data_IF_494450454472
#
_entry.id   IF_494450454472
#
_cell.length_a   1.000
_cell.length_b   1.000
_cell.length_c   1.000
_cell.angle_alpha   90.00
_cell.angle_beta   90.00
_cell.angle_gamma   90.00
#
_symmetry.space_group_name_H-M   'P 1'
#
loop_
_entity.id
_entity.type
_entity.pdbx_description
1 polymer ?
#
# COMPACT_ATOMS: atom_id res chain seq x y z
N UNK A 1 -0.50 -17.68 -1.11
CA UNK A 1 -0.34 -17.39 0.05
C UNK A 1 -0.64 -15.97 0.29
N UNK A 2 -2.42 -16.30 0.20
CA UNK A 2 -2.57 -14.79 0.55
C UNK A 2 -3.09 -14.37 2.74
N UNK A 3 -2.59 -15.97 3.39
CA UNK A 3 -2.77 -15.72 4.70
C UNK A 3 -2.29 -14.60 5.43
N UNK A 4 -0.90 -14.74 4.96
CA UNK A 4 0.25 -14.07 5.45
C UNK A 4 0.40 -12.55 5.51
N UNK A 5 -0.69 -12.17 4.30
CA UNK A 5 -0.52 -11.03 3.94
C UNK A 5 -1.73 -9.93 5.09
N UNK A 6 -2.89 -10.69 5.16
CA UNK A 6 -3.74 -10.36 5.91
C UNK A 6 -3.41 -10.42 7.69
N UNK A 7 -2.40 -11.34 7.97
CA UNK A 7 -2.39 -11.70 9.54
C UNK A 7 -1.22 -10.29 9.68
N UNK A 8 -0.71 -9.85 8.67
CA UNK A 8 0.64 -8.77 8.68
C UNK A 8 0.23 -7.67 8.43
N UNK A 9 -1.20 -7.35 7.99
CA UNK A 9 -2.35 -6.15 7.96
C UNK A 9 -2.67 -6.19 9.28
N UNK A 10 -3.77 -7.07 9.96
CA UNK A 10 -3.91 -7.29 11.60
C UNK A 10 -3.23 -7.10 12.74
N UNK A 11 -1.83 -7.66 12.24
CA UNK A 11 -0.59 -7.51 13.13
C UNK A 11 -0.03 -5.66 13.03
N UNK A 12 -0.34 -5.02 12.16
CA UNK A 12 0.15 -3.55 12.03
C UNK A 12 -0.51 -2.69 13.32
N UNK A 13 0.61 -2.14 14.23
CA UNK A 13 0.31 -1.35 15.48
C UNK A 13 -1.03 -0.49 14.98
N UNK A 14 -2.23 0.04 15.74
CA UNK A 14 -2.89 1.13 15.30
C UNK A 14 -2.56 2.27 16.64
N UNK A 15 -2.21 1.63 17.68
CA UNK A 15 -2.07 2.66 18.73
C UNK A 15 -0.35 2.92 19.05
N UNK A 16 0.26 3.84 19.18
CA UNK A 16 1.42 4.65 19.37
C UNK A 16 1.30 5.01 21.09
N UNK A 17 1.53 3.62 21.67
CA UNK A 17 1.82 4.14 23.24
C UNK A 17 3.48 4.18 23.74
N UNK A 18 3.77 4.92 24.75
CA UNK A 18 5.18 5.46 24.95
C UNK A 18 5.48 4.84 26.54
N UNK A 19 6.81 4.06 26.54
CA UNK A 19 7.13 3.93 27.64
C UNK A 19 7.47 5.07 28.97
N UNK A 20 6.27 3.83 29.88
CA UNK A 20 6.96 5.37 31.49
C UNK A 20 8.12 5.02 31.67
N UNK A 21 8.82 6.43 31.34
CA UNK A 21 10.17 6.00 32.22
C UNK A 21 9.88 6.85 33.85
N UNK A 22 10.06 5.46 34.22
CA UNK A 22 9.97 5.66 36.27
C UNK A 22 11.19 6.14 36.85
N UNK A 23 11.48 7.31 37.26
CA UNK A 23 12.55 7.90 37.30
C UNK A 23 13.24 6.91 38.70
N UNK A 24 14.73 6.40 38.89
CA UNK A 24 15.29 5.89 39.88
C UNK A 24 15.21 6.73 41.41
N UNK A 25 14.58 8.10 41.26
CA UNK A 25 14.62 8.74 43.05
C UNK A 25 13.26 8.50 43.24
N UNK A 26 12.17 7.68 42.99
CA UNK A 26 10.65 7.43 44.03
C UNK A 26 10.09 8.49 44.10
N UNK A 27 10.76 9.78 43.52
CA UNK A 27 9.59 11.47 43.26
C UNK A 27 8.96 10.46 41.64
N UNK A 28 7.26 10.54 41.68
CA UNK A 28 6.97 10.96 40.51
C UNK A 28 6.38 12.27 40.02
N UNK A 29 7.90 12.56 39.28
CA UNK A 29 7.36 14.12 38.81
C UNK A 29 6.80 13.68 37.05
N UNK A 30 5.43 14.33 36.88
CA UNK A 30 5.04 14.53 35.51
C UNK A 30 5.52 15.26 34.73
N UNK A 31 6.76 14.59 34.36
CA UNK A 31 7.25 15.37 33.07
C UNK A 31 6.86 14.51 31.73
N UNK A 32 5.83 14.96 31.33
CA UNK A 32 5.05 14.72 30.12
C UNK A 32 4.47 13.07 29.80
N UNK A 33 3.50 12.76 30.25
CA UNK A 33 2.82 10.94 29.60
C UNK A 33 2.61 11.83 28.48
N UNK A 34 3.44 11.34 27.49
CA UNK A 34 2.53 11.64 26.07
C UNK A 34 1.42 10.98 25.84
N UNK A 35 0.22 11.26 25.73
CA UNK A 35 -1.07 10.64 25.79
C UNK A 35 -0.75 9.55 24.50
N UNK A 36 -1.26 8.55 24.48
CA UNK A 36 -1.72 7.67 23.46
C UNK A 36 -2.12 8.38 22.04
N UNK A 37 -1.50 7.89 21.28
CA UNK A 37 -2.05 8.57 19.86
C UNK A 37 -1.79 7.39 18.65
N UNK A 38 -3.06 7.60 17.56
CA UNK A 38 -2.50 6.77 16.16
C UNK A 38 -1.43 6.67 16.19
N UNK A 39 -0.92 5.26 15.38
CA UNK A 39 0.52 4.86 15.13
C UNK A 39 0.30 5.23 14.06
N UNK A 40 1.37 6.07 13.17
CA UNK A 40 1.50 6.31 11.95
C UNK A 40 2.77 5.60 11.22
N UNK A 41 3.62 4.49 11.79
CA UNK A 41 4.06 3.46 11.00
C UNK A 41 3.07 2.41 10.97
N UNK A 42 2.20 2.19 11.80
CA UNK A 42 0.70 0.99 11.66
C UNK A 42 0.45 1.83 10.57
N UNK A 43 -0.56 2.96 10.35
CA UNK A 43 -0.94 3.65 9.32
C UNK A 43 -0.39 3.27 7.91
N UNK A 44 0.84 4.05 7.92
CA UNK A 44 1.25 3.47 6.70
C UNK A 44 1.48 2.05 6.05
N UNK A 45 2.11 1.34 6.73
CA UNK A 45 2.11 0.00 6.60
C UNK A 45 0.99 -0.44 6.23
N UNK A 46 -0.72 -0.27 6.99
CA UNK A 46 -1.61 -0.84 6.76
C UNK A 46 -1.70 -0.20 5.47
N UNK A 47 -1.92 0.81 4.97
CA UNK A 47 -1.94 1.53 3.00
C UNK A 47 -1.19 0.64 2.17
N UNK A 48 0.49 0.73 2.74
CA UNK A 48 1.70 0.15 1.54
C UNK A 48 0.58 -1.20 0.93
N UNK A 49 0.57 -1.76 2.34
CA UNK A 49 0.64 -3.34 1.66
C UNK A 49 -0.49 -3.69 1.11
N UNK A 50 -1.97 -3.32 1.23
CA UNK A 50 -3.05 -3.14 0.34
C UNK A 50 -2.50 -2.90 -0.78
N UNK A 51 -2.20 -1.44 -1.12
CA UNK A 51 -2.05 -0.92 -2.25
C UNK A 51 -1.04 -1.43 -2.94
N UNK A 52 0.19 -1.73 -2.64
CA UNK A 52 1.22 -2.42 -3.16
C UNK A 52 0.85 -3.82 -3.50
N UNK A 53 0.08 -4.91 -2.97
CA UNK A 53 -0.79 -5.77 -3.05
C UNK A 53 -1.46 -6.30 -4.37
N UNK A 54 -2.66 -5.07 -4.18
CA UNK A 54 -4.03 -5.27 -4.84
C UNK A 54 -3.43 -4.42 -6.56
N UNK A 55 -2.55 -2.93 -6.37
CA UNK A 55 -1.78 -3.15 -7.35
C UNK A 55 -1.24 -3.48 -8.31
N UNK A 56 -0.48 -4.62 -7.53
CA UNK A 56 0.53 -5.58 -7.98
C UNK A 56 1.77 -4.86 -8.56
N UNK A 57 1.82 -3.43 -7.49
CA UNK A 57 3.00 -2.24 -8.02
C UNK A 57 4.32 -2.81 -7.43
N UNK A 58 5.42 -2.73 -8.86
CA UNK A 58 7.07 -3.02 -7.99
C UNK A 58 7.10 -2.08 -6.92
N UNK A 59 7.91 -2.30 -6.33
CA UNK A 59 8.21 -0.95 -5.18
C UNK A 59 9.06 0.17 -5.53
N UNK A 60 9.25 0.67 -6.90
CA UNK A 60 9.58 1.74 -7.47
C UNK A 60 8.48 2.72 -8.07
N UNK A 61 7.21 2.10 -8.44
CA UNK A 61 6.07 2.38 -8.48
C UNK A 61 5.29 2.69 -7.55
N UNK A 62 5.13 1.89 -6.28
CA UNK A 62 4.94 2.48 -5.23
C UNK A 62 5.61 3.37 -4.51
N UNK A 63 6.80 3.54 -4.48
CA UNK A 63 7.41 4.89 -3.51
C UNK A 63 7.26 5.70 -4.38
N UNK A 64 7.50 6.06 -5.93
CA UNK A 64 7.36 7.12 -6.83
C UNK A 64 5.67 7.54 -6.84
N UNK A 65 4.76 6.65 -6.08
CA UNK A 65 3.23 7.15 -6.16
C UNK A 65 3.16 8.95 -5.36
N UNK A 66 2.73 9.63 -6.19
CA UNK A 66 2.00 10.96 -5.50
C UNK A 66 0.79 11.25 -4.74
N UNK A 67 0.37 12.05 -4.55
CA UNK A 67 -1.40 12.45 -4.06
C UNK A 67 -2.02 12.41 -5.43
N UNK A 68 -1.37 13.25 -6.31
CA UNK A 68 -1.86 13.72 -7.66
C UNK A 68 -2.13 12.56 -8.95
N UNK A 69 -1.57 11.29 -8.38
CA UNK A 69 -1.76 9.85 -8.98
C UNK A 69 -2.73 9.53 -8.30
N UNK A 70 -3.78 9.77 -7.35
CA UNK A 70 -4.58 8.83 -6.97
C UNK A 70 -5.88 9.53 -7.22
N UNK A 71 -6.60 8.92 -7.77
CA UNK A 71 -8.44 9.51 -8.45
C UNK A 71 -9.08 8.94 -7.40
N UNK A 72 -10.29 9.46 -6.69
CA UNK A 72 -11.21 8.89 -6.41
C UNK A 72 -12.45 8.09 -7.42
N UNK A 73 -13.02 6.77 -6.52
CA UNK A 73 -13.80 6.36 -7.70
C UNK A 73 -15.10 5.60 -6.74
N UNK A 74 -16.17 5.88 -7.58
CA UNK A 74 -17.13 4.96 -6.46
C UNK A 74 -17.03 3.63 -6.19
N UNK A 75 -15.88 2.78 -6.98
CA UNK A 75 -16.16 1.23 -6.48
C UNK A 75 -14.73 1.54 -5.99
N UNK A 76 -13.76 2.67 -5.62
CA UNK A 76 -12.59 2.13 -5.12
C UNK A 76 -11.49 3.51 -5.75
N UNK A 77 -10.55 3.09 -5.60
CA UNK A 77 -9.25 3.92 -6.22
C UNK A 77 -8.51 3.48 -7.52
N UNK A 78 -8.45 4.46 -8.83
CA UNK A 78 -7.75 4.80 -9.66
C UNK A 78 -6.71 5.12 -9.73
N UNK A 79 -4.78 4.35 -9.94
CA UNK A 79 -3.76 5.03 -10.00
C UNK A 79 -3.21 5.72 -11.31
N UNK A 80 -3.05 6.46 -10.91
CA UNK A 80 -2.21 6.73 -12.71
C UNK A 80 -0.83 6.71 -12.88
N UNK A 81 -0.36 5.71 -13.32
CA UNK A 81 1.83 5.77 -13.57
C UNK A 81 1.70 5.86 -14.40
N UNK A 82 2.63 7.59 -14.67
CA UNK A 82 3.33 8.25 -15.51
C UNK A 82 4.43 7.36 -15.62
N UNK A 83 5.74 7.15 -15.07
CA UNK A 83 6.47 6.23 -15.38
C UNK A 83 7.04 4.58 -15.16
N UNK A 84 6.80 4.08 -16.41
CA UNK A 84 6.87 2.55 -16.15
C UNK A 84 7.96 2.05 -16.94
N UNK A 85 8.61 1.23 -16.67
CA UNK A 85 9.71 0.88 -16.98
C UNK A 85 9.65 0.14 -18.40
N UNK A 86 8.06 -0.03 -18.61
CA UNK A 86 7.74 -0.58 -19.94
C UNK A 86 7.23 0.82 -21.12
N UNK A 87 7.03 1.90 -20.30
CA UNK A 87 7.13 3.31 -20.98
C UNK A 87 8.33 4.56 -20.51
N UNK A 88 9.09 3.48 -21.10
CA UNK A 88 10.61 4.90 -21.11
C UNK A 88 10.57 6.17 -21.70
N UNK A 89 9.53 6.43 -22.92
CA UNK A 89 9.24 7.76 -23.38
C UNK A 89 8.04 8.44 -22.50
N UNK A 90 7.28 8.07 -21.64
CA UNK A 90 5.95 8.37 -20.82
C UNK A 90 4.79 8.50 -21.69
N UNK A 91 4.61 8.41 -23.15
CA UNK A 91 3.51 8.51 -23.74
C UNK A 91 2.26 8.82 -23.18
N UNK A 92 1.59 7.50 -22.57
CA UNK A 92 0.72 7.17 -21.66
C UNK A 92 1.01 6.93 -20.18
N UNK A 93 0.28 7.53 -19.38
CA UNK A 93 -0.35 7.37 -17.73
C UNK A 93 -0.27 5.09 -17.74
N UNK A 94 -0.13 4.27 -17.52
CA UNK A 94 -1.14 3.10 -16.93
C UNK A 94 -1.66 3.67 -15.90
N UNK A 95 -3.27 2.99 -15.83
CA UNK A 95 -4.07 3.25 -15.13
C UNK A 95 -4.40 1.60 -13.81
N UNK A 96 -4.18 1.88 -12.61
CA UNK A 96 -4.10 1.00 -12.10
C UNK A 96 -5.16 0.75 -11.35
N UNK A 97 -6.46 -0.32 -11.33
CA UNK A 97 -7.40 0.11 -10.44
C UNK A 97 -7.30 -0.87 -8.68
N UNK A 98 -7.68 0.21 -7.74
CA UNK A 98 -7.55 -1.07 -6.63
C UNK A 98 -9.03 -1.11 -6.27
N UNK A 99 -9.92 -2.15 -6.78
CA UNK A 99 -11.03 -2.25 -5.89
C UNK A 99 -11.64 -2.04 -4.97
N UNK A 100 -12.85 -1.97 -4.17
CA UNK A 100 -13.75 -1.69 -3.03
C UNK A 100 -14.37 -3.27 -3.16
N UNK A 101 -13.35 -4.28 -2.84
CA UNK A 101 -14.63 -5.39 -2.88
C UNK A 101 -14.07 -6.67 -1.55
N UNK A 102 -15.24 -6.70 -0.96
CA UNK A 102 -14.32 -7.77 -0.03
C UNK A 102 -14.42 -7.30 1.91
N UNK A 103 -14.04 -8.06 2.59
CA UNK A 103 -13.57 -7.08 3.88
C UNK A 103 -13.16 -5.52 3.74
N UNK A 104 -13.95 -4.72 4.63
CA UNK A 104 -13.74 -3.39 5.05
C UNK A 104 -12.59 -2.99 5.26
N UNK A 105 -11.65 -4.15 6.50
CA UNK A 105 -10.52 -3.87 6.63
C UNK A 105 -9.50 -3.80 5.95
N UNK A 106 -9.54 -4.14 4.90
CA UNK A 106 -8.32 -4.73 3.74
C UNK A 106 -8.69 -3.65 2.57
N UNK A 107 -9.46 -2.82 2.35
CA UNK A 107 -10.21 -2.24 1.39
C UNK A 107 -8.85 -0.93 1.34
N UNK A 108 -7.76 -0.53 0.13
CA UNK A 108 -6.78 0.33 -0.12
C UNK A 108 -7.33 1.42 0.30
N UNK A 109 -8.40 2.19 -0.25
CA UNK A 109 -9.17 3.47 -0.55
C UNK A 109 -9.20 3.95 0.93
N UNK A 110 -10.05 2.78 2.04
CA UNK A 110 -10.06 3.30 3.20
C UNK A 110 -8.34 3.97 4.55
N UNK A 111 -7.71 2.72 3.90
CA UNK A 111 -6.34 2.50 4.15
C UNK A 111 -5.65 3.65 4.15
N UNK A 112 -5.47 3.91 2.78
CA UNK A 112 -4.71 5.08 2.36
C UNK A 112 -5.07 6.07 2.91
N UNK A 113 -6.59 6.98 2.46
CA UNK A 113 -7.73 7.61 3.52
C UNK A 113 -6.76 7.99 4.60
N UNK A 114 -6.90 7.13 5.12
CA UNK A 114 -6.43 6.75 6.87
C UNK A 114 -5.31 7.54 6.70
N UNK A 115 -4.31 7.14 6.16
CA UNK A 115 -2.65 7.02 5.99
C UNK A 115 -2.71 8.62 5.65
N UNK A 116 -2.97 8.83 4.74
CA UNK A 116 -3.07 10.23 4.34
C UNK A 116 -3.44 11.41 5.55
N UNK A 117 -4.90 11.05 5.51
CA UNK A 117 -5.63 12.38 6.64
C UNK A 117 -4.22 11.98 8.11
N UNK A 118 -4.37 11.06 8.70
CA UNK A 118 -2.79 10.90 10.31
C UNK A 118 -2.07 11.68 9.86
N UNK A 119 -1.51 11.01 8.40
CA UNK A 119 0.09 12.14 8.27
C UNK A 119 0.00 13.55 7.59
N UNK A 120 -1.55 13.90 7.26
CA UNK A 120 -1.12 15.16 7.43
C UNK A 120 -0.73 15.60 5.88
N UNK A 121 -0.95 14.23 5.06
CA UNK A 121 -0.76 14.92 3.52
C UNK A 121 -1.58 15.04 2.51
N UNK A 122 -1.66 16.36 2.28
CA UNK A 122 -2.25 16.88 0.95
C UNK A 122 -1.70 17.11 -0.61
N UNK A 123 -0.64 16.49 -0.55
CA UNK A 123 0.21 17.29 -1.82
C UNK A 123 1.77 16.28 -1.78
N UNK A 124 2.33 16.26 -3.08
CA UNK A 124 3.58 15.15 -3.29
C UNK A 124 3.59 13.93 -2.97
N UNK A 125 4.53 13.38 -1.83
CA UNK A 125 4.85 11.81 -2.44
C UNK A 125 4.26 10.88 -1.33
N UNK A 126 2.86 9.96 -1.59
CA UNK A 126 1.66 9.24 -0.71
C UNK A 126 2.89 8.39 0.41
N UNK A 127 3.76 7.56 -0.05
CA UNK A 127 4.56 6.93 1.21
C UNK A 127 5.48 7.65 1.47
N UNK A 128 6.00 7.66 2.89
CA UNK A 128 6.61 8.78 2.84
C UNK A 128 7.57 7.64 4.59
N UNK A 129 8.84 7.99 4.64
CA UNK A 129 9.21 7.67 5.97
C UNK A 129 8.68 8.41 7.24
N UNK A 130 8.39 7.58 8.18
CA UNK A 130 8.00 7.86 9.38
C UNK A 130 9.57 7.73 10.69
N UNK A 131 9.77 8.51 11.47
CA UNK A 131 10.59 8.53 12.41
C UNK A 131 9.78 8.02 13.77
N UNK A 132 11.18 7.94 14.36
CA UNK A 132 11.21 7.54 15.59
C UNK A 132 9.95 8.02 16.41
N UNK A 133 10.17 9.17 16.59
CA UNK A 133 8.96 10.17 16.87
C UNK A 133 7.68 10.31 16.67
N UNK A 134 7.56 9.33 15.58
CA UNK A 134 6.03 8.96 15.04
C UNK A 134 5.36 10.25 14.41
N UNK A 135 6.29 10.33 13.47
CA UNK A 135 6.42 11.62 12.41
C UNK A 135 6.23 11.31 11.05
N UNK A 136 5.03 11.82 10.02
CA UNK A 136 5.48 11.67 8.64
C UNK A 136 6.78 12.75 7.46
N UNK A 137 7.90 11.80 7.41
CA UNK A 137 9.10 12.70 6.55
C UNK A 137 8.55 13.35 5.65
N UNK A 138 9.56 14.34 4.95
CA UNK A 138 9.13 15.20 3.82
C UNK A 138 9.11 14.40 2.30
N UNK A 139 9.84 13.23 2.52
CA UNK A 139 10.77 12.71 1.90
C UNK A 139 10.30 11.66 1.25
N UNK A 140 10.29 11.48 -0.20
CA UNK A 140 9.85 9.65 -0.79
C UNK A 140 10.79 9.02 0.01
N UNK A 141 9.30 7.68 0.51
CA UNK A 141 10.34 6.40 0.93
C UNK A 141 11.16 5.91 -0.06
N UNK A 142 12.47 5.66 0.36
CA UNK A 142 13.31 4.74 -0.22
C UNK A 142 12.70 3.42 -0.97
N UNK A 143 13.05 3.50 -2.33
CA UNK A 143 12.42 2.19 -2.64
C UNK A 143 12.98 0.70 -1.96
N UNK A 144 14.05 0.06 -1.59
CA UNK A 144 14.94 -0.28 -0.46
C UNK A 144 13.64 -0.61 0.93
N UNK A 145 13.70 0.61 1.29
CA UNK A 145 12.83 0.86 2.51
C UNK A 145 11.54 -0.30 2.89
N UNK A 146 10.99 -0.60 1.36
CA UNK A 146 9.73 -1.27 1.46
C UNK A 146 9.41 -2.51 1.52
N UNK A 147 11.09 -3.18 1.11
CA UNK A 147 11.58 -3.95 1.50
C UNK A 147 10.83 -4.90 2.91
N UNK A 148 11.99 -3.80 3.41
CA UNK A 148 12.63 -3.38 5.18
C UNK A 148 10.65 -3.80 6.03
N UNK A 149 9.75 -2.74 5.29
CA UNK A 149 8.59 -2.69 5.74
C UNK A 149 7.30 -3.99 5.53
N UNK A 150 7.80 -4.42 4.49
CA UNK A 150 7.11 -5.92 3.93
C UNK A 150 7.28 -7.04 5.12
N UNK A 151 8.81 -7.38 5.46
CA UNK A 151 9.52 -8.05 6.28
C UNK A 151 9.27 -7.71 7.90
N UNK A 152 9.11 -6.20 8.49
CA UNK A 152 8.68 -6.11 9.28
C UNK A 152 7.39 -6.57 9.73
N UNK A 153 6.40 -6.29 8.73
CA UNK A 153 4.59 -6.33 8.67
C UNK A 153 4.92 -7.67 9.51
N UNK A 154 5.53 -8.98 8.45
CA UNK A 154 5.16 -10.23 8.36
C UNK A 154 5.84 -10.77 9.45
N UNK A 155 7.18 -10.20 10.31
CA UNK A 155 7.57 -10.39 11.59
C UNK A 155 6.51 -10.00 12.59
N UNK A 156 5.35 -9.05 12.46
CA UNK A 156 4.91 -8.88 13.68
C UNK A 156 4.03 -10.69 13.94
N UNK A 157 4.02 -10.74 12.84
CA UNK A 157 2.66 -12.70 13.19
C UNK A 157 3.89 -13.66 13.15
N UNK A 158 4.74 -13.36 13.63
CA UNK A 158 5.97 -14.14 13.94
C UNK A 158 6.32 -15.37 12.47
N UNK A 159 6.01 -14.85 11.38
CA UNK A 159 6.24 -15.58 9.98
C UNK A 159 7.40 -15.57 9.78
N UNK A 160 7.92 -16.36 9.37
CA UNK A 160 9.47 -16.49 8.68
C UNK A 160 9.68 -15.36 7.69
N UNK A 161 10.64 -14.62 7.50
CA UNK A 161 11.32 -13.22 6.51
C UNK A 161 11.92 -13.40 5.65
N UNK A 162 12.46 -15.03 6.07
CA UNK A 162 13.70 -15.25 4.59
C UNK A 162 13.17 -15.03 3.25
N UNK A 163 14.09 -14.72 2.06
CA UNK A 163 12.66 -15.25 0.71
C UNK A 163 12.21 -14.06 0.40
N UNK A 164 11.45 -13.49 1.31
CA UNK A 164 10.65 -12.30 1.16
C UNK A 164 11.66 -10.80 0.64
N UNK A 165 10.92 -10.47 -0.72
CA UNK A 165 12.24 -9.50 -1.42
C UNK A 165 10.93 -8.40 -1.90
N UNK A 166 11.26 -7.02 -1.98
CA UNK A 166 10.26 -6.29 -2.64
C UNK A 166 9.32 -6.71 -3.74
N UNK A 167 9.78 -8.01 -4.07
CA UNK A 167 8.55 -8.28 -5.26
C UNK A 167 7.59 -9.23 -4.56
N UNK A 168 7.67 -8.87 -3.09
CA UNK A 168 6.74 -10.18 -2.31
C UNK A 168 4.93 -9.42 -2.55
N UNK A 169 5.09 -8.28 -2.71
CA UNK A 169 3.96 -7.39 -3.01
C UNK A 169 2.72 -8.21 -4.14
N UNK A 170 3.42 -8.04 -5.30
CA UNK A 170 3.54 -8.38 -6.97
C UNK A 170 3.42 -9.50 -6.84
N UNK A 171 4.50 -10.12 -6.77
CA UNK A 171 4.66 -11.90 -7.10
C UNK A 171 3.27 -12.52 -6.35
N UNK A 172 3.09 -12.28 -4.68
CA UNK A 172 1.86 -12.67 -3.86
C UNK A 172 0.97 -12.63 -4.71
N UNK A 173 0.59 -11.33 -5.11
CA UNK A 173 -0.93 -10.93 -6.03
C UNK A 173 -0.81 -11.46 -7.31
N UNK A 174 0.14 -11.70 -8.18
CA UNK A 174 -0.14 -12.99 -9.35
C UNK A 174 -0.10 -14.56 -8.85
N UNK A 175 0.32 -14.95 -7.71
CA UNK A 175 -0.50 -16.10 -7.15
C UNK A 175 -1.50 -16.31 -6.81
N UNK A 176 -1.52 -15.41 -6.02
CA UNK A 176 -3.32 -15.13 -5.12
C UNK A 176 -4.34 -15.05 -6.46
N UNK A 177 -3.87 -14.11 -7.28
CA UNK A 177 -5.24 -13.93 -8.40
C UNK A 177 -5.66 -15.66 -9.35
N UNK A 178 -3.93 -16.06 -9.36
CA UNK A 178 -4.16 -17.40 -10.28
C UNK A 178 -4.56 -18.55 -10.00
N UNK A 179 -4.17 -18.62 -8.12
CA UNK A 179 -5.19 -19.77 -7.15
C UNK A 179 -6.52 -19.48 -7.34
N UNK A 180 -7.13 -18.35 -7.78
CA UNK A 180 -8.38 -17.70 -7.37
C UNK A 180 -9.31 -17.78 -8.85
N UNK A 181 -8.32 -18.37 -10.14
CA UNK A 181 -8.64 -18.06 -11.53
C UNK A 181 -9.01 -17.46 -12.31
N UNK A 182 -8.62 -16.36 -11.96
CA UNK A 182 -8.53 -15.31 -12.79
C UNK A 182 -8.29 -15.53 -13.88
N UNK A 183 -8.67 -14.61 -15.12
CA UNK A 183 -8.22 -15.08 -16.54
C UNK A 183 -7.07 -14.42 -16.91
N UNK A 184 -6.41 -15.22 -18.11
CA UNK A 184 -4.86 -14.65 -18.33
C UNK A 184 -5.29 -13.48 -19.14
N UNK A 185 -5.89 -12.93 -19.40
CA UNK A 185 -6.26 -11.49 -19.65
C UNK A 185 -6.17 -10.41 -18.77
N UNK A 186 -7.12 -10.45 -17.97
CA UNK A 186 -7.08 -9.68 -16.50
C UNK A 186 -5.97 -9.92 -15.53
N UNK A 187 -5.28 -11.46 -15.87
CA UNK A 187 -4.27 -10.87 -15.22
C UNK A 187 -3.26 -10.34 -16.24
N UNK A 188 -3.10 -10.22 -17.37
CA UNK A 188 -1.86 -9.50 -18.20
C UNK A 188 -2.30 -8.15 -17.93
N UNK A 189 -3.66 -7.52 -17.61
CA UNK A 189 -4.02 -6.13 -17.53
C UNK A 189 -3.48 -5.86 -16.09
N UNK A 190 -3.75 -6.50 -14.85
CA UNK A 190 -2.62 -6.07 -13.60
C UNK A 190 -1.54 -6.38 -13.52
N UNK A 191 -1.17 -7.08 -14.70
CA UNK A 191 0.42 -8.03 -13.97
C UNK A 191 1.17 -7.01 -15.56
N UNK A 192 0.31 -6.45 -16.24
CA UNK A 192 1.28 -5.66 -17.52
C UNK A 192 2.02 -6.49 -18.40
N UNK A 193 1.66 -7.51 -18.98
CA UNK A 193 1.80 -7.89 -20.12
C UNK A 193 0.97 -7.65 -21.60
N UNK A 194 1.67 -6.66 -22.55
CA UNK A 194 1.38 -5.97 -24.04
C UNK A 194 0.37 -5.62 -23.68
N UNK A 195 0.68 -4.53 -24.20
CA UNK A 195 -0.11 -2.85 -24.91
C UNK A 195 -1.61 -2.98 -25.30
N UNK A 196 -2.37 -2.12 -25.11
CA UNK A 196 -3.89 -2.03 -25.94
C UNK A 196 -3.49 -0.46 -25.80
N UNK A 197 -2.80 0.38 -27.05
CA UNK A 197 -3.08 1.85 -27.36
C UNK A 197 -3.97 2.53 -27.94
N UNK A 198 -4.19 3.57 -27.41
CA UNK A 198 -5.39 4.03 -28.15
C UNK A 198 -6.81 4.03 -27.48
N UNK A 199 -7.58 4.64 -27.69
CA UNK A 199 -9.51 5.33 -27.18
C UNK A 199 -9.68 6.11 -26.06
N UNK A 200 -9.40 7.23 -25.79
CA UNK A 200 -9.75 8.40 -24.62
C UNK A 200 -9.68 8.18 -23.29
N UNK A 201 -9.65 9.06 -22.35
CA UNK A 201 -9.59 8.87 -21.26
C UNK A 201 -10.94 8.95 -19.96
N UNK A 202 -11.76 8.76 -20.79
CA UNK A 202 -13.20 8.06 -20.14
C UNK A 202 -13.76 7.10 -20.39
N UNK A 203 -13.27 6.22 -21.46
CA UNK A 203 -13.39 4.82 -21.94
C UNK A 203 -12.36 3.81 -21.25
N UNK A 204 -11.47 4.56 -21.15
CA UNK A 204 -10.25 3.18 -19.98
C UNK A 204 -10.68 3.24 -18.84
N UNK A 205 -11.61 3.74 -18.26
CA UNK A 205 -11.58 3.85 -16.53
C UNK A 205 -12.52 2.35 -16.75
N UNK A 206 -13.42 2.46 -17.20
CA UNK A 206 -14.39 1.36 -17.48
C UNK A 206 -14.04 -0.07 -18.28
N UNK A 207 -13.29 -0.08 -18.91
CA UNK A 207 -12.53 -1.00 -19.37
C UNK A 207 -11.37 -1.67 -17.93
N UNK A 208 -10.47 -0.86 -17.52
CA UNK A 208 -9.65 -1.19 -16.44
C UNK A 208 -10.79 -1.93 -14.94
N UNK A 209 -11.93 -1.65 -15.40
CA UNK A 209 -12.72 -1.89 -13.65
C UNK A 209 -13.26 -3.01 -14.40
N UNK A 210 -13.72 -3.62 -15.49
CA UNK A 210 -13.89 -5.03 -16.18
C UNK A 210 -13.00 -6.06 -16.29
N UNK A 211 -12.18 -5.22 -16.75
CA UNK A 211 -10.78 -6.53 -16.84
C UNK A 211 -9.47 -6.28 -15.84
N UNK A 212 -10.36 -6.22 -14.10
CA UNK A 212 -9.15 -6.43 -13.38
C UNK A 212 -9.35 -7.61 -12.24
N UNK A 213 -8.37 -8.26 -12.29
CA UNK A 213 -8.45 -9.42 -11.55
C UNK A 213 -8.21 -9.65 -10.03
N UNK A 214 -8.11 -8.24 -9.44
CA UNK A 214 -8.94 -8.14 -7.86
C UNK A 214 -10.07 -7.80 -7.74
N UNK A 215 -10.79 -7.52 -8.55
CA UNK A 215 -12.07 -7.37 -8.90
C UNK A 215 -12.97 -8.99 -9.02
N UNK A 216 -12.50 -9.61 -9.70
CA UNK A 216 -13.14 -10.93 -10.19
C UNK A 216 -12.11 -11.75 -8.83
N UNK A 217 -11.96 -11.80 -8.26
CA UNK A 217 -10.68 -12.61 -6.78
C UNK A 217 -11.51 -12.03 -5.36
N UNK A 218 -12.82 -12.00 -4.96
CA UNK A 218 -12.81 -11.23 -4.02
C UNK A 218 -12.20 -11.27 -2.69
N UNK A 219 -11.37 -10.18 -2.50
CA UNK A 219 -10.47 -10.03 -1.19
C UNK A 219 -11.20 -10.17 0.04
#
# INVERSE_FOLDING_TARGET
>A
MPPLLFDALAACPTTRTWPTVTPATGQRRRSGLRADKPDLIGARDRALLPVGFVGALRRRELTALETDDVAEHPSGLVLSLPRLKTNQTGEHAELVVLPRTGNPDRYPDLALQRWLELAGLTEGPVFRGVTKADRASARYLHPESVTTLVKGALARTGAPTTGHSGHFLRAGFVTYAHLRGSSDRAFAHQTWHRSMASLGGYVRVPHAWTDNAATSSSL
#
